data_IF_646164676260
#
_entry.id   IF_646164676260
#
_cell.length_a   1.000
_cell.length_b   1.000
_cell.length_c   1.000
_cell.angle_alpha   90.00
_cell.angle_beta   90.00
_cell.angle_gamma   90.00
#
_symmetry.space_group_name_H-M   'P 1'
#
loop_
_entity.id
_entity.type
_entity.pdbx_description
1 polymer ?
#
# COMPACT_ATOMS: atom_id res chain seq x y z
N UNK A 1 3.55 2.86 24.98
CA UNK A 1 2.17 2.68 24.54
C UNK A 1 1.69 3.87 23.57
N UNK A 2 2.49 4.43 22.11
CA UNK A 2 2.08 5.71 21.67
C UNK A 2 0.54 5.10 21.11
N UNK A 3 0.01 5.79 21.23
CA UNK A 3 -1.88 6.10 20.68
C UNK A 3 -1.39 7.70 20.09
N UNK A 4 -1.00 7.44 18.32
CA UNK A 4 -1.07 9.00 17.84
C UNK A 4 -2.31 8.35 17.25
N UNK A 5 -3.13 8.89 17.59
CA UNK A 5 -5.08 8.86 16.73
C UNK A 5 -5.00 9.44 15.82
N UNK A 6 -4.38 10.87 15.82
CA UNK A 6 -4.31 11.87 14.52
C UNK A 6 -3.52 11.30 13.20
N UNK A 7 -4.31 11.11 12.47
CA UNK A 7 -3.54 10.03 10.98
C UNK A 7 -3.18 8.97 10.79
N UNK A 8 -3.59 8.02 11.41
CA UNK A 8 -3.73 6.79 11.58
C UNK A 8 -4.60 5.98 10.31
N UNK A 9 -5.42 7.03 9.43
CA UNK A 9 -6.43 5.70 9.19
C UNK A 9 -5.80 5.75 7.16
N UNK A 10 -6.39 5.15 6.61
CA UNK A 10 -6.12 4.78 5.45
C UNK A 10 -4.63 4.59 4.58
N UNK A 11 -3.45 4.65 5.09
CA UNK A 11 -2.28 4.18 3.95
C UNK A 11 -2.62 2.96 3.16
N UNK A 12 -3.69 1.49 3.58
CA UNK A 12 -3.51 1.03 2.64
C UNK A 12 -5.07 1.20 1.50
N UNK A 13 -5.88 2.25 2.27
CA UNK A 13 -6.84 2.85 1.19
C UNK A 13 -6.38 3.73 0.12
N UNK A 14 -5.15 4.36 0.54
CA UNK A 14 -4.70 5.26 -0.08
C UNK A 14 -3.86 4.85 -1.07
N UNK A 15 -3.15 3.73 -0.75
CA UNK A 15 -2.53 2.77 -1.87
C UNK A 15 -3.67 2.45 -2.79
N UNK A 16 -4.96 1.28 -2.21
CA UNK A 16 -5.54 1.04 -3.53
C UNK A 16 -6.36 1.64 -4.13
N UNK A 17 -6.35 3.01 -3.54
CA UNK A 17 -7.35 4.07 -4.71
C UNK A 17 -5.99 4.59 -5.58
N UNK A 18 -5.13 5.28 -4.73
CA UNK A 18 -3.69 5.18 -6.03
C UNK A 18 -3.34 4.49 -7.47
N UNK A 19 -3.84 3.10 -7.26
CA UNK A 19 -4.09 2.03 -8.40
C UNK A 19 -4.83 2.24 -8.70
N UNK A 20 -6.32 2.71 -8.19
CA UNK A 20 -7.37 2.81 -9.06
C UNK A 20 -7.36 4.07 -10.20
N UNK A 21 -6.15 5.37 -9.63
CA UNK A 21 -5.95 6.93 -10.31
C UNK A 21 -5.19 6.11 -11.72
N UNK A 22 -4.11 5.10 -11.22
CA UNK A 22 -3.69 5.23 -12.28
C UNK A 22 -4.03 3.84 -13.61
N UNK A 23 -5.02 2.94 -13.19
CA UNK A 23 -5.40 2.16 -14.08
C UNK A 23 -6.70 3.22 -14.95
N UNK A 24 -7.32 4.04 -14.21
CA UNK A 24 -8.01 5.17 -15.27
C UNK A 24 -7.45 5.86 -16.36
N UNK A 25 -5.46 6.27 -15.48
CA UNK A 25 -5.29 7.22 -16.56
C UNK A 25 -4.57 6.00 -17.67
N UNK A 26 -4.68 5.13 -17.10
CA UNK A 26 -4.00 4.11 -17.99
C UNK A 26 -5.08 3.37 -19.50
N UNK A 27 -6.46 3.47 -19.52
CA UNK A 27 -7.46 3.60 -20.09
C UNK A 27 -7.67 4.60 -20.86
N UNK A 28 -7.55 6.15 -20.40
CA UNK A 28 -7.49 7.45 -20.67
C UNK A 28 -6.15 7.44 -22.01
N UNK A 29 -5.27 7.24 -21.81
CA UNK A 29 -3.96 7.11 -22.86
C UNK A 29 -4.19 6.23 -23.69
N UNK A 30 -5.29 4.74 -23.82
CA UNK A 30 -5.02 4.04 -25.18
C UNK A 30 -6.27 4.76 -25.53
N UNK A 31 -7.07 5.12 -25.58
CA UNK A 31 -8.33 6.04 -26.40
C UNK A 31 -7.44 7.04 -26.85
N UNK A 32 -6.40 7.91 -26.36
CA UNK A 32 -6.38 8.85 -26.76
C UNK A 32 -4.96 8.30 -28.10
N UNK A 33 -4.28 7.43 -27.84
CA UNK A 33 -3.17 7.22 -28.55
C UNK A 33 -4.17 6.17 -29.72
N UNK A 34 -4.90 5.74 -29.51
CA UNK A 34 -6.06 4.98 -30.55
C UNK A 34 -6.46 5.72 -31.99
N UNK A 35 -6.43 7.30 -31.48
CA UNK A 35 -6.87 8.03 -32.31
C UNK A 35 -5.43 8.85 -33.10
N UNK A 36 -4.71 8.33 -33.56
CA UNK A 36 -3.19 8.74 -34.22
C UNK A 36 -3.80 8.30 -35.66
N UNK A 37 -4.63 9.05 -35.99
CA UNK A 37 -4.80 9.47 -37.88
C UNK A 37 -5.27 10.98 -37.36
N UNK A 38 -4.56 12.04 -37.10
CA UNK A 38 -4.01 13.55 -37.03
C UNK A 38 -4.65 14.28 -37.48
N UNK A 39 -5.71 14.69 -36.66
CA UNK A 39 -7.00 15.85 -36.48
C UNK A 39 -6.99 15.74 -34.98
N UNK A 40 -5.93 17.20 -34.51
CA UNK A 40 -6.18 17.52 -33.16
C UNK A 40 -7.63 18.54 -33.23
N UNK A 41 -8.21 17.18 -32.87
CA UNK A 41 -10.05 18.01 -32.79
C UNK A 41 -9.98 18.27 -31.11
N UNK A 42 -9.97 19.32 -30.63
CA UNK A 42 -10.50 20.03 -29.15
C UNK A 42 -11.82 19.44 -28.90
N UNK A 43 -12.38 18.85 -28.48
CA UNK A 43 -13.41 18.21 -28.47
C UNK A 43 -13.78 18.07 -26.89
N UNK A 44 -14.34 19.16 -26.45
CA UNK A 44 -14.46 19.47 -24.94
C UNK A 44 -16.05 19.04 -25.48
N UNK A 45 -17.00 18.65 -24.37
CA UNK A 45 -16.55 17.73 -23.24
C UNK A 45 -17.87 16.81 -22.62
N UNK A 46 -18.85 17.16 -22.90
CA UNK A 46 -20.29 16.64 -22.44
C UNK A 46 -20.67 15.18 -22.80
N UNK A 47 -20.24 14.13 -24.08
CA UNK A 47 -20.76 13.30 -24.35
C UNK A 47 -19.89 12.38 -24.35
N UNK A 48 -18.58 12.74 -24.04
CA UNK A 48 -17.92 11.14 -23.45
C UNK A 48 -17.92 11.39 -22.28
N UNK A 49 -18.62 12.47 -21.02
CA UNK A 49 -18.81 12.10 -19.95
C UNK A 49 -19.79 10.61 -19.64
N UNK A 50 -20.70 10.34 -20.41
CA UNK A 50 -21.81 9.53 -20.49
C UNK A 50 -20.83 7.65 -21.12
N UNK A 51 -19.34 7.84 -21.60
CA UNK A 51 -19.07 6.64 -21.91
C UNK A 51 -17.58 6.12 -21.03
N UNK A 52 -17.07 7.06 -19.73
CA UNK A 52 -16.63 7.02 -18.86
C UNK A 52 -17.34 6.29 -17.54
N UNK A 53 -18.58 6.44 -17.47
CA UNK A 53 -19.13 5.83 -16.56
C UNK A 53 -18.61 4.02 -16.16
N UNK A 54 -17.61 3.52 -16.37
CA UNK A 54 -16.75 2.68 -16.47
C UNK A 54 -16.74 2.25 -14.51
N UNK A 55 -18.11 1.89 -14.19
CA UNK A 55 -17.82 1.21 -12.62
C UNK A 55 -16.62 0.10 -12.44
N UNK A 56 -15.83 0.76 -12.39
CA UNK A 56 -14.53 -0.11 -11.62
C UNK A 56 -14.94 -0.71 -10.40
N UNK A 57 -14.47 -2.10 -10.36
CA UNK A 57 -15.29 -2.89 -9.29
C UNK A 57 -14.58 -2.14 -7.87
N UNK A 58 -15.10 -1.74 -6.95
CA UNK A 58 -14.62 -1.34 -5.61
C UNK A 58 -13.83 -2.29 -4.72
N UNK A 59 -12.97 -1.61 -4.17
CA UNK A 59 -11.78 -2.39 -3.02
C UNK A 59 -12.50 -3.76 -2.33
N UNK A 60 -14.00 -3.67 -2.16
CA UNK A 60 -14.71 -4.44 -1.30
C UNK A 60 -15.34 -5.83 -2.68
N UNK A 61 -15.14 -5.30 -3.86
CA UNK A 61 -15.17 -6.20 -4.71
C UNK A 61 -14.24 -7.11 -5.06
N UNK A 62 -12.94 -6.62 -4.83
CA UNK A 62 -11.69 -7.61 -4.97
C UNK A 62 -11.29 -8.05 -4.01
N UNK A 63 -11.43 -7.70 -2.61
CA UNK A 63 -11.29 -7.94 -1.02
C UNK A 63 -12.80 -8.20 -0.13
N UNK A 64 -13.79 -8.99 -0.78
CA UNK A 64 -14.84 -9.22 -0.12
C UNK A 64 -14.61 -9.04 1.51
N UNK A 65 -13.32 -10.27 1.77
CA UNK A 65 -13.30 -10.33 3.56
C UNK A 65 -12.89 -9.55 3.98
N UNK A 66 -13.10 -8.29 3.61
CA UNK A 66 -12.78 -6.87 4.41
C UNK A 66 -14.27 -6.30 4.82
N UNK A 67 -15.10 -6.27 3.69
CA UNK A 67 -16.46 -5.96 4.03
C UNK A 67 -16.85 -6.40 5.65
N UNK A 68 -17.68 -5.41 5.89
CA UNK A 68 -17.72 -5.83 7.46
C UNK A 68 -16.65 -5.81 8.45
N UNK A 69 -15.35 -5.35 7.99
CA UNK A 69 -13.70 -5.86 9.03
C UNK A 69 -13.36 -4.45 8.46
N UNK A 70 -13.75 -3.51 8.58
CA UNK A 70 -12.24 -1.97 8.66
C UNK A 70 -11.16 -2.27 9.05
N UNK A 71 -11.09 -2.50 10.33
CA UNK A 71 -10.36 -2.94 11.14
C UNK A 71 -8.97 -4.04 10.42
N UNK A 72 -9.37 -4.86 9.69
CA UNK A 72 -8.10 -5.58 8.82
C UNK A 72 -7.20 -4.70 7.84
N UNK A 73 -7.67 -3.33 7.49
CA UNK A 73 -7.03 -2.35 7.11
C UNK A 73 -6.10 -1.50 7.53
N UNK A 74 -6.24 -1.75 8.88
CA UNK A 74 -5.58 -1.09 9.84
C UNK A 74 -3.80 -1.97 10.53
N UNK A 75 -2.81 -1.35 10.24
CA UNK A 75 -1.67 -2.37 10.89
C UNK A 75 -2.14 -2.24 12.34
N UNK A 76 -1.82 -3.59 12.92
CA UNK A 76 -1.70 -3.64 14.42
C UNK A 76 -0.56 -3.23 14.83
N UNK A 77 0.66 -2.92 14.00
CA UNK A 77 1.95 -1.85 14.98
C UNK A 77 2.28 -1.20 13.65
N UNK A 78 2.39 0.49 14.18
CA UNK A 78 3.14 1.31 12.90
C UNK A 78 4.45 1.49 13.41
N UNK A 79 5.31 2.12 13.03
CA UNK A 79 6.44 2.50 12.91
C UNK A 79 6.86 3.51 12.36
N UNK A 80 7.01 5.14 12.75
CA UNK A 80 7.47 5.93 11.45
C UNK A 80 7.72 7.18 11.92
N UNK A 81 9.15 7.60 11.50
CA UNK A 81 9.64 9.07 12.11
C UNK A 81 9.08 10.38 11.84
N UNK A 82 7.33 10.48 11.54
CA UNK A 82 6.63 10.86 11.04
C UNK A 82 6.68 11.79 9.45
N UNK A 83 7.15 10.79 8.74
CA UNK A 83 7.69 10.76 7.37
C UNK A 83 6.29 10.41 6.55
N UNK A 84 6.49 11.27 5.51
CA UNK A 84 5.27 11.81 3.99
C UNK A 84 5.70 11.58 2.71
N UNK A 85 5.25 11.56 1.77
CA UNK A 85 5.88 11.45 0.52
C UNK A 85 6.63 9.95 0.17
N UNK A 86 5.84 8.30 0.42
CA UNK A 86 7.21 7.73 0.14
C UNK A 86 6.84 6.98 -1.33
N UNK A 87 7.68 6.89 -2.18
CA UNK A 87 7.65 6.74 -2.82
C UNK A 87 7.81 4.85 -3.70
N UNK A 88 8.51 4.17 -2.45
CA UNK A 88 8.89 3.27 -2.31
C UNK A 88 8.29 2.27 -1.45
N UNK A 89 7.69 1.18 -1.92
CA UNK A 89 7.03 0.30 -0.57
C UNK A 89 7.10 -1.26 -0.70
N UNK A 90 7.40 -1.50 0.11
CA UNK A 90 7.96 -2.95 -0.24
C UNK A 90 7.03 -3.47 1.00
N UNK A 91 6.45 -4.94 0.35
CA UNK A 91 5.89 -5.71 1.01
C UNK A 91 6.55 -7.21 1.84
N UNK A 92 6.88 -7.13 3.25
CA UNK A 92 7.68 -8.35 3.30
C UNK A 92 6.41 -9.08 4.08
N UNK A 93 6.14 -10.86 3.51
CA UNK A 93 5.41 -11.92 4.30
C UNK A 93 6.37 -12.73 5.29
N UNK A 94 6.03 -13.14 6.38
CA UNK A 94 6.65 -13.99 7.45
C UNK A 94 5.66 -14.47 8.08
N UNK A 95 6.46 -15.67 8.50
CA UNK A 95 5.79 -16.62 9.18
C UNK A 95 7.12 -17.09 10.47
N UNK A 96 5.65 -17.47 11.26
CA UNK A 96 6.93 -17.89 12.80
C UNK A 96 7.46 -18.82 12.15
N UNK A 97 8.88 -19.23 12.72
CA UNK A 97 9.94 -19.98 12.92
C UNK A 97 10.37 -20.49 14.37
N UNK A 98 11.00 -21.59 14.61
CA UNK A 98 11.35 -22.00 15.86
C UNK A 98 12.89 -22.06 15.97
N UNK A 99 13.49 -21.75 14.58
CA UNK A 99 14.66 -21.83 14.48
C UNK A 99 15.89 -20.30 14.58
N UNK A 100 15.06 -19.63 13.40
CA UNK A 100 15.60 -18.41 12.94
C UNK A 100 14.42 -17.16 12.75
N UNK A 101 14.80 -15.73 12.90
CA UNK A 101 13.37 -14.69 12.52
C UNK A 101 14.07 -14.30 11.22
N UNK A 102 13.31 -14.89 9.89
CA UNK A 102 13.56 -14.39 8.67
C UNK A 102 13.63 -13.16 8.70
N UNK A 103 12.74 -12.22 9.44
CA UNK A 103 12.45 -10.79 9.00
C UNK A 103 13.60 -10.22 9.70
N UNK A 104 14.25 -10.36 10.61
CA UNK A 104 15.06 -9.61 11.08
C UNK A 104 16.57 -9.38 10.38
N UNK A 105 16.69 -10.99 9.98
CA UNK A 105 17.40 -10.92 8.60
C UNK A 105 17.54 -10.44 7.27
N UNK A 106 16.31 -10.02 7.00
CA UNK A 106 15.57 -9.94 5.63
C UNK A 106 15.84 -7.85 6.01
N UNK A 107 15.22 -7.05 6.92
CA UNK A 107 14.87 -5.67 7.38
C UNK A 107 16.86 -5.48 8.03
N UNK A 108 17.69 -5.91 8.52
CA UNK A 108 18.63 -5.67 8.33
C UNK A 108 19.51 -5.87 6.83
N UNK A 109 19.16 -6.54 6.05
CA UNK A 109 19.65 -6.59 4.88
C UNK A 109 19.15 -5.58 4.24
N UNK A 110 18.00 -5.78 4.01
CA UNK A 110 17.58 -4.15 3.14
C UNK A 110 18.08 -3.19 3.55
N UNK A 111 18.14 -2.61 5.08
CA UNK A 111 18.18 -1.50 5.41
C UNK A 111 20.21 -1.38 5.45
N UNK A 112 20.76 -1.91 5.26
CA UNK A 112 21.99 -2.07 4.89
C UNK A 112 22.22 -1.75 3.34
N UNK A 113 21.53 -2.35 2.46
CA UNK A 113 21.50 -2.13 1.08
C UNK A 113 20.55 -0.70 0.71
N UNK A 114 19.95 -0.18 1.09
CA UNK A 114 19.31 0.89 0.99
C UNK A 114 19.90 1.87 0.49
N UNK A 115 19.74 2.76 0.13
CA UNK A 115 20.34 4.09 -0.51
C UNK A 115 19.85 5.58 0.70
N UNK A 116 20.68 6.08 1.45
CA UNK A 116 19.80 6.97 2.09
C UNK A 116 19.14 7.84 1.49
N UNK A 117 18.92 7.87 0.39
CA UNK A 117 17.73 8.74 -0.13
C UNK A 117 16.29 7.51 0.15
N UNK A 118 16.40 6.35 -0.42
CA UNK A 118 15.56 5.33 -0.93
C UNK A 118 14.54 5.17 1.15
N UNK A 119 16.00 4.77 1.95
CA UNK A 119 15.71 4.79 3.07
C UNK A 119 15.22 5.68 3.57
N UNK A 120 14.89 6.73 3.37
CA UNK A 120 14.61 8.23 3.72
C UNK A 120 12.83 7.99 3.11
N UNK A 121 12.55 7.76 1.97
CA UNK A 121 11.10 7.99 1.54
C UNK A 121 10.46 5.91 1.38
N UNK A 122 10.92 5.34 1.81
CA UNK A 122 10.77 3.79 1.71
C UNK A 122 9.14 3.60 2.97
N UNK A 123 8.40 3.16 2.56
CA UNK A 123 7.60 2.38 3.46
C UNK A 123 7.55 0.76 3.63
N UNK A 124 7.79 -0.06 4.92
CA UNK A 124 8.27 -1.59 4.67
C UNK A 124 6.92 -1.88 5.32
N UNK A 125 5.78 -2.64 4.61
CA UNK A 125 4.75 -3.28 5.00
C UNK A 125 5.23 -4.61 5.78
N UNK A 126 4.86 -5.01 6.98
CA UNK A 126 5.47 -6.83 6.89
C UNK A 126 4.07 -7.38 7.23
N UNK A 127 3.67 -8.43 6.67
CA UNK A 127 2.54 -9.07 6.85
C UNK A 127 2.76 -10.78 7.52
N UNK A 128 1.89 -10.69 8.42
CA UNK A 128 2.33 -11.81 9.86
C UNK A 128 1.32 -13.03 9.41
N UNK A 129 1.13 -13.98 8.87
CA UNK A 129 0.29 -15.34 8.81
C UNK A 129 0.01 -16.07 9.87
N UNK A 130 0.40 -15.48 10.60
CA UNK A 130 0.10 -16.04 12.28
C UNK A 130 -0.80 -14.96 13.50
N UNK A 131 -1.74 -14.17 12.83
CA UNK A 131 -2.24 -13.10 13.50
C UNK A 131 -3.01 -13.90 15.07
N UNK A 132 -3.40 -15.16 14.85
CA UNK A 132 -3.64 -15.72 16.39
C UNK A 132 -2.47 -15.48 17.26
N UNK A 133 -1.51 -15.66 16.74
CA UNK A 133 0.06 -15.62 17.84
C UNK A 133 0.52 -14.65 18.29
N UNK A 134 -0.76 -13.75 19.32
CA UNK A 134 -0.59 -12.63 20.02
C UNK A 134 1.05 -11.91 20.23
N UNK A 135 1.76 -13.28 21.53
CA UNK A 135 2.73 -13.36 21.93
C UNK A 135 3.95 -13.25 20.91
N UNK A 136 3.88 -13.91 19.97
CA UNK A 136 5.23 -13.81 19.20
C UNK A 136 4.91 -12.04 18.02
N UNK A 137 3.57 -11.98 17.95
CA UNK A 137 3.78 -10.58 17.87
C UNK A 137 4.34 -9.33 18.50
N UNK A 138 4.01 -9.20 19.48
CA UNK A 138 4.49 -8.49 20.71
C UNK A 138 5.57 -8.69 20.69
N UNK A 139 6.59 -10.32 21.02
CA UNK A 139 8.39 -9.97 20.88
C UNK A 139 8.69 -9.40 20.04
N UNK A 140 8.16 -9.91 18.11
CA UNK A 140 8.63 -8.90 17.25
C UNK A 140 8.34 -7.22 17.39
N UNK A 141 7.43 -6.81 17.85
CA UNK A 141 6.84 -5.60 17.86
C UNK A 141 8.28 -4.74 18.69
N UNK A 142 8.78 -5.61 20.18
CA UNK A 142 9.31 -4.93 20.70
C UNK A 142 10.79 -4.86 20.15
N UNK A 143 11.32 -6.19 19.77
CA UNK A 143 12.49 -5.93 18.90
C UNK A 143 12.68 -5.07 17.71
N UNK A 144 11.90 -4.81 17.08
CA UNK A 144 11.71 -3.46 16.04
C UNK A 144 11.76 -2.21 17.11
N UNK A 145 11.14 -2.05 17.54
CA UNK A 145 11.17 -0.54 18.39
C UNK A 145 12.21 -0.74 19.24
N UNK A 146 13.62 -1.45 19.15
CA UNK A 146 14.83 -0.98 19.84
C UNK A 146 15.91 -0.96 19.17
N UNK A 147 15.43 -1.22 17.57
CA UNK A 147 16.37 -0.47 16.84
C UNK A 147 16.25 0.69 15.23
#
# INVERSE_FOLDING_TARGET
>A
LYKDERNSSNVFQYFVQSNKINEIQHYKTLSLTANETGKTQEIYSDEMEDLIDIELPGTHTYLPHLKGHPEYLKPIFRMSRNRSGVDLVIGIPTIKRLNASYLDDTLSSLFANLSPLDASQCLIIVFIAEPWDMNYLKEMTLDLQLK
#
